data_IF_069685773838
#
_entry.id   IF_069685773838
#
_cell.length_a   1.000
_cell.length_b   1.000
_cell.length_c   1.000
_cell.angle_alpha   90.00
_cell.angle_beta   90.00
_cell.angle_gamma   90.00
#
_symmetry.space_group_name_H-M   'P 1'
#
loop_
_entity.id
_entity.type
_entity.pdbx_description
1 polymer ?
#
# COMPACT_ATOMS: atom_id res chain seq x y z
N UNK A 1 28.13 27.40 -31.76
CA UNK A 1 28.01 29.23 -31.45
C UNK A 1 26.91 28.90 -30.29
N UNK A 2 27.87 28.64 -29.27
CA UNK A 2 26.23 28.74 -27.60
C UNK A 2 26.27 30.10 -27.80
N UNK A 3 24.51 29.87 -26.99
CA UNK A 3 23.99 30.99 -27.02
C UNK A 3 24.38 31.20 -25.75
N UNK A 4 24.55 32.56 -25.86
CA UNK A 4 25.51 33.51 -24.65
C UNK A 4 23.98 33.51 -24.41
N UNK A 5 23.73 33.30 -22.68
CA UNK A 5 22.56 33.33 -21.84
C UNK A 5 22.77 34.72 -21.66
N UNK A 6 22.00 36.03 -22.00
CA UNK A 6 21.63 37.47 -21.59
C UNK A 6 21.70 37.23 -19.80
N UNK A 7 23.27 38.17 -19.15
CA UNK A 7 23.48 38.19 -18.19
C UNK A 7 22.21 38.18 -17.36
N UNK A 8 21.54 38.20 -16.29
CA UNK A 8 21.00 38.46 -15.54
C UNK A 8 20.90 39.71 -14.84
N UNK A 9 20.30 40.72 -14.75
CA UNK A 9 20.20 42.28 -14.01
C UNK A 9 19.55 42.47 -13.06
N UNK A 10 20.37 42.78 -11.63
CA UNK A 10 19.44 43.45 -10.41
C UNK A 10 18.11 44.04 -10.73
N UNK A 11 17.28 44.00 -10.53
CA UNK A 11 16.08 45.16 -10.54
C UNK A 11 16.12 46.16 -9.82
N UNK A 12 16.81 46.24 -8.74
CA UNK A 12 16.47 47.53 -7.04
C UNK A 12 17.10 48.29 -7.40
N UNK A 13 16.73 49.77 -7.17
CA UNK A 13 17.10 50.75 -7.30
C UNK A 13 18.30 51.19 -6.80
N UNK A 14 19.23 50.52 -6.26
CA UNK A 14 20.44 50.43 -5.32
C UNK A 14 21.39 49.48 -6.20
N UNK A 15 20.60 48.56 -7.41
CA UNK A 15 21.62 47.86 -7.65
C UNK A 15 23.37 48.45 -8.24
N UNK A 16 23.35 49.51 -8.69
CA UNK A 16 24.15 49.72 -9.91
C UNK A 16 25.03 50.23 -8.53
N UNK A 17 24.99 50.26 -7.43
CA UNK A 17 25.66 51.14 -6.07
C UNK A 17 26.38 50.03 -5.50
N UNK A 18 25.57 49.05 -5.21
CA UNK A 18 26.06 47.68 -4.62
C UNK A 18 26.85 46.69 -5.59
N UNK A 19 26.71 46.92 -7.21
CA UNK A 19 27.77 46.33 -7.72
C UNK A 19 29.35 47.06 -8.00
N UNK A 20 29.37 48.66 -7.60
CA UNK A 20 30.12 48.99 -7.13
C UNK A 20 30.84 49.16 -6.47
N UNK A 21 30.58 48.91 -5.17
CA UNK A 21 31.10 48.72 -3.61
C UNK A 21 31.66 47.45 -3.40
N UNK A 22 30.91 46.13 -4.07
CA UNK A 22 31.14 44.48 -4.32
C UNK A 22 32.32 44.56 -5.15
N UNK A 23 32.48 45.11 -6.15
CA UNK A 23 33.41 45.20 -6.67
C UNK A 23 34.82 45.69 -6.37
N UNK A 24 34.94 46.92 -5.34
CA UNK A 24 36.23 47.69 -4.62
C UNK A 24 36.33 46.82 -4.18
N UNK A 25 35.39 46.10 -3.12
CA UNK A 25 35.72 44.92 -1.88
C UNK A 25 36.46 43.46 -2.28
N UNK A 26 36.13 43.11 -3.80
CA UNK A 26 36.61 41.45 -4.17
C UNK A 26 37.96 42.34 -4.40
N UNK A 27 38.37 43.42 -5.27
CA UNK A 27 39.71 43.71 -5.47
C UNK A 27 40.47 43.93 -4.40
N UNK A 28 39.88 44.68 -3.04
CA UNK A 28 40.88 45.00 -1.62
C UNK A 28 41.18 43.49 -1.04
N UNK A 29 39.88 42.71 -1.45
CA UNK A 29 40.23 40.81 -0.28
C UNK A 29 41.40 40.65 -1.32
N UNK A 30 41.63 40.51 -2.70
CA UNK A 30 42.53 39.79 -3.79
C UNK A 30 43.64 40.25 -3.78
N UNK A 31 44.10 41.77 -3.32
CA UNK A 31 44.66 42.48 -3.01
C UNK A 31 45.90 41.79 -1.74
N UNK A 32 44.74 41.47 -0.88
CA UNK A 32 45.32 40.92 0.57
C UNK A 32 45.80 39.83 0.58
N UNK A 33 45.02 38.54 -0.31
CA UNK A 33 44.84 37.40 -0.41
C UNK A 33 44.50 37.05 -1.48
N UNK A 34 45.26 36.73 -2.68
CA UNK A 34 44.70 36.14 -4.41
C UNK A 34 44.01 35.11 -3.76
N UNK A 35 43.61 33.90 -2.68
CA UNK A 35 43.05 33.17 -2.73
C UNK A 35 41.36 33.17 -1.82
N UNK A 36 41.53 34.94 -1.81
CA UNK A 36 40.01 34.93 -0.70
C UNK A 36 38.68 34.22 -1.49
N UNK A 37 38.27 33.54 -0.87
CA UNK A 37 36.72 33.16 -1.30
C UNK A 37 35.56 34.24 -1.59
N UNK A 38 35.58 34.95 -3.12
CA UNK A 38 34.50 36.16 -2.96
C UNK A 38 33.49 35.78 -3.58
N UNK A 39 33.19 34.21 -3.18
CA UNK A 39 31.41 33.85 -3.17
C UNK A 39 30.96 34.85 -1.92
N UNK A 40 31.52 34.28 -0.57
CA UNK A 40 31.56 34.47 0.70
C UNK A 40 31.27 35.89 0.84
N UNK A 41 31.79 36.93 0.12
CA UNK A 41 31.45 38.09 0.37
C UNK A 41 30.36 39.00 -0.56
N UNK A 42 29.23 38.05 -0.99
CA UNK A 42 28.12 38.51 -1.38
C UNK A 42 27.56 39.24 -0.41
N UNK A 43 26.79 40.14 -0.15
CA UNK A 43 25.54 40.39 1.32
C UNK A 43 24.21 39.93 0.63
N UNK A 44 24.19 39.27 2.14
CA UNK A 44 22.23 39.32 1.73
C UNK A 44 21.30 40.23 1.24
N UNK A 45 21.37 41.29 1.27
CA UNK A 45 20.84 42.22 0.11
C UNK A 45 21.31 41.74 -1.15
N UNK A 46 22.37 41.59 -1.69
CA UNK A 46 22.92 41.20 -2.92
C UNK A 46 22.62 40.02 -3.34
N UNK A 47 22.12 39.00 -2.61
CA UNK A 47 21.92 37.48 -2.63
C UNK A 47 20.57 37.23 -2.67
N UNK A 48 19.54 38.32 -2.02
CA UNK A 48 18.39 38.12 -2.20
C UNK A 48 17.79 39.15 -3.29
N UNK A 49 18.62 39.60 -3.73
CA UNK A 49 17.79 40.09 -5.14
C UNK A 49 18.24 39.77 -6.01
N UNK A 50 19.48 38.96 -6.07
CA UNK A 50 19.67 37.93 -7.07
C UNK A 50 18.67 36.49 -7.01
N UNK A 51 18.44 35.99 -5.97
CA UNK A 51 17.19 35.69 -6.12
C UNK A 51 16.33 35.32 -6.59
N UNK A 52 15.80 36.82 -6.36
CA UNK A 52 14.82 37.03 -6.69
C UNK A 52 14.70 37.41 -8.30
N UNK A 53 15.45 38.09 -8.72
CA UNK A 53 15.45 37.75 -10.62
C UNK A 53 16.14 36.69 -11.45
N UNK A 54 16.43 35.93 -10.62
CA UNK A 54 16.00 34.25 -10.96
C UNK A 54 15.26 33.67 -11.04
N UNK A 55 14.10 33.83 -9.88
CA UNK A 55 12.96 33.47 -9.82
C UNK A 55 12.00 33.89 -10.99
N UNK A 56 12.35 35.08 -11.27
CA UNK A 56 11.08 36.31 -12.06
C UNK A 56 11.20 35.69 -13.45
N UNK A 57 12.68 34.82 -13.68
CA UNK A 57 12.62 34.22 -15.39
C UNK A 57 11.75 32.40 -15.52
N UNK A 58 11.27 31.95 -14.05
CA UNK A 58 10.63 30.84 -13.84
C UNK A 58 9.27 31.05 -14.23
N UNK A 59 9.00 29.82 -14.54
CA UNK A 59 6.95 29.38 -14.26
C UNK A 59 6.70 29.31 -12.62
N UNK A 60 5.84 29.31 -12.79
CA UNK A 60 4.91 29.49 -11.06
C UNK A 60 5.66 28.04 -10.34
N UNK A 61 5.85 26.99 -11.13
CA UNK A 61 6.28 25.30 -10.22
C UNK A 61 7.88 25.71 -10.37
N UNK A 62 8.32 26.01 -11.44
CA UNK A 62 9.92 26.29 -10.94
C UNK A 62 10.32 27.49 -9.56
N UNK A 63 9.03 28.45 -9.92
CA UNK A 63 9.89 29.55 -8.54
C UNK A 63 9.41 28.99 -7.40
N UNK A 64 8.70 28.10 -7.26
CA UNK A 64 8.42 27.28 -5.88
C UNK A 64 9.19 26.06 -5.81
N UNK A 65 9.91 25.27 -6.49
CA UNK A 65 11.01 24.32 -6.46
C UNK A 65 12.25 25.51 -6.11
N UNK A 66 12.69 26.61 -7.00
CA UNK A 66 13.50 27.23 -6.41
C UNK A 66 13.80 28.33 -5.22
N UNK A 67 12.54 28.53 -4.63
CA UNK A 67 12.13 29.10 -3.89
C UNK A 67 12.42 27.94 -1.96
N UNK A 68 11.86 26.79 -2.55
CA UNK A 68 12.58 25.64 -1.57
C UNK A 68 13.78 25.45 -1.38
N UNK A 69 14.49 25.07 -2.31
CA UNK A 69 16.01 25.25 -2.69
C UNK A 69 16.93 26.54 -1.98
N UNK A 70 16.42 27.41 -1.95
CA UNK A 70 16.39 28.81 -1.45
C UNK A 70 16.73 28.74 -0.14
N UNK A 71 15.74 28.41 0.82
CA UNK A 71 15.14 28.03 1.98
C UNK A 71 16.03 26.92 2.75
N UNK A 72 16.37 25.62 2.01
CA UNK A 72 17.08 24.58 2.45
C UNK A 72 18.45 24.79 2.48
N UNK A 73 19.20 25.57 1.28
CA UNK A 73 20.50 26.26 1.27
C UNK A 73 20.72 27.29 2.87
N UNK A 74 19.87 28.16 2.91
CA UNK A 74 19.43 29.20 3.78
C UNK A 74 19.88 28.02 5.62
N UNK A 75 18.86 26.86 5.41
CA UNK A 75 19.14 26.58 6.77
C UNK A 75 20.43 25.52 6.64
N UNK A 76 21.12 24.97 5.36
CA UNK A 76 22.32 23.98 5.60
C UNK A 76 23.45 25.18 5.80
N UNK A 77 23.66 26.28 5.58
CA UNK A 77 24.35 27.45 5.95
C UNK A 77 24.16 27.57 7.42
N UNK A 78 23.16 28.14 8.15
CA UNK A 78 22.86 27.97 9.47
C UNK A 78 23.43 27.00 10.34
N UNK A 79 22.88 25.76 9.90
CA UNK A 79 23.57 24.28 10.76
C UNK A 79 23.92 23.18 9.39
N UNK A 80 25.09 23.03 9.53
CA UNK A 80 25.35 22.10 8.68
C UNK A 80 25.29 20.69 8.77
N UNK A 81 24.63 20.18 9.93
CA UNK A 81 24.32 19.04 10.31
C UNK A 81 22.35 19.01 10.12
N UNK A 82 21.73 19.84 9.64
CA UNK A 82 20.32 19.70 9.81
C UNK A 82 20.18 18.43 8.81
N UNK A 83 19.21 18.03 9.60
CA UNK A 83 18.29 16.99 8.76
C UNK A 83 17.15 17.90 7.52
N UNK A 84 17.96 18.25 6.66
CA UNK A 84 16.83 18.80 5.43
C UNK A 84 15.95 18.41 4.97
N UNK A 85 15.12 16.95 5.81
CA UNK A 85 13.92 16.44 5.43
C UNK A 85 13.12 17.04 6.45
N UNK A 86 13.30 17.38 8.01
CA UNK A 86 12.59 17.69 8.73
C UNK A 86 12.16 19.44 7.99
N UNK A 87 13.13 19.98 7.83
CA UNK A 87 12.97 21.65 6.81
C UNK A 87 12.18 21.45 5.78
N UNK A 88 12.16 20.51 5.14
CA UNK A 88 11.59 20.38 3.82
C UNK A 88 10.12 20.81 3.65
N UNK A 89 9.91 21.56 2.85
CA UNK A 89 8.17 22.45 3.17
C UNK A 89 6.88 21.19 3.17
N UNK A 90 6.72 20.86 4.15
CA UNK A 90 5.42 19.64 4.30
C UNK A 90 4.06 19.84 3.52
N UNK A 91 4.02 21.33 2.94
CA UNK A 91 3.19 21.30 1.96
C UNK A 91 3.61 21.49 0.13
N UNK A 92 4.58 21.59 0.35
CA UNK A 92 5.35 21.56 -1.22
C UNK A 92 4.86 20.58 -2.63
N UNK A 93 4.42 19.18 -2.03
CA UNK A 93 3.80 18.27 -3.10
C UNK A 93 2.34 18.96 -3.06
N UNK A 94 2.00 19.70 -2.56
CA UNK A 94 0.28 20.46 -2.61
C UNK A 94 0.62 21.36 -3.72
N UNK A 95 1.26 22.41 -3.11
CA UNK A 95 1.87 23.30 -4.34
C UNK A 95 2.26 23.40 -5.69
N UNK A 96 3.08 21.67 -5.62
CA UNK A 96 3.43 21.78 -7.22
C UNK A 96 2.78 21.03 -8.32
N UNK A 97 1.85 20.26 -7.34
CA UNK A 97 1.03 19.98 -8.47
C UNK A 97 -0.29 20.88 -8.65
N UNK A 98 -0.20 21.46 -7.72
CA UNK A 98 -0.96 22.76 -8.33
C UNK A 98 -0.45 23.79 -9.07
N UNK A 99 0.64 23.92 -9.28
CA UNK A 99 1.42 24.78 -9.58
C UNK A 99 1.55 24.02 -11.42
N UNK A 100 1.35 22.83 -11.34
CA UNK A 100 1.74 22.13 -12.81
C UNK A 100 0.66 22.05 -13.55
N UNK A 101 -0.58 21.74 -12.56
CA UNK A 101 -2.06 21.31 -13.00
C UNK A 101 -2.26 20.00 -13.05
N UNK A 102 -3.40 19.34 -13.10
CA UNK A 102 -3.32 17.59 -12.73
C UNK A 102 -3.11 16.94 -14.52
N UNK A 103 -2.33 17.89 -15.15
CA UNK A 103 -2.18 17.28 -16.79
C UNK A 103 -0.61 16.96 -16.95
N UNK A 104 -0.13 17.62 -15.96
CA UNK A 104 1.49 17.11 -15.91
C UNK A 104 2.01 16.06 -15.26
N UNK A 105 1.58 15.90 -13.67
CA UNK A 105 1.17 14.49 -13.70
C UNK A 105 1.49 13.14 -14.07
N UNK A 106 1.01 13.33 -14.97
CA UNK A 106 0.83 12.19 -16.02
C UNK A 106 1.76 11.71 -16.91
N UNK A 107 2.59 13.06 -17.44
CA UNK A 107 3.53 12.83 -18.28
C UNK A 107 5.76 12.69 -17.61
N UNK A 108 5.07 12.27 -16.18
CA UNK A 108 5.81 12.50 -15.24
C UNK A 108 6.15 10.47 -15.37
N UNK A 109 4.94 10.02 -15.69
CA UNK A 109 5.04 8.31 -15.89
C UNK A 109 5.19 8.05 -17.14
N UNK A 110 5.76 8.39 -18.15
CA UNK A 110 6.78 8.16 -19.44
C UNK A 110 8.04 8.90 -19.19
N UNK A 111 8.25 8.11 -18.13
CA UNK A 111 9.73 7.46 -18.10
C UNK A 111 10.13 5.92 -18.50
N UNK A 112 11.01 6.46 -19.89
CA UNK A 112 11.66 5.09 -20.27
C UNK A 112 11.34 3.68 -19.36
N UNK A 113 11.09 3.01 -20.31
CA UNK A 113 10.51 1.37 -19.44
C UNK A 113 12.65 0.90 -19.97
N UNK A 114 13.26 1.22 -19.23
CA UNK A 114 14.15 -0.15 -18.84
C UNK A 114 13.17 -0.71 -17.66
N UNK A 115 12.99 -2.50 -18.83
CA UNK A 115 11.94 -3.35 -18.44
C UNK A 115 13.40 -3.80 -17.42
N UNK A 116 12.35 -3.33 -15.79
CA UNK A 116 13.63 -3.82 -15.26
C UNK A 116 13.03 -5.60 -14.84
N UNK A 117 13.86 -6.00 -14.07
CA UNK A 117 13.59 -7.87 -14.14
C UNK A 117 12.75 -8.02 -13.49
N UNK A 118 12.02 -9.02 -13.68
CA UNK A 118 10.88 -9.51 -13.30
C UNK A 118 11.08 -10.12 -11.74
N UNK A 119 10.12 -9.96 -10.62
CA UNK A 119 10.09 -10.58 -9.41
C UNK A 119 10.89 -12.30 -9.51
N UNK A 120 10.43 -12.78 -10.53
CA UNK A 120 10.99 -14.13 -10.76
C UNK A 120 11.87 -14.27 -11.21
N UNK A 121 12.81 -13.23 -11.72
CA UNK A 121 14.22 -13.18 -12.36
C UNK A 121 14.99 -12.93 -11.39
N UNK A 122 14.68 -12.25 -10.27
CA UNK A 122 15.93 -11.52 -8.72
C UNK A 122 15.51 -12.58 -7.91
N UNK A 123 14.33 -13.26 -7.38
CA UNK A 123 13.99 -13.73 -6.60
C UNK A 123 13.97 -15.45 -6.25
N UNK A 124 13.44 -16.27 -7.48
CA UNK A 124 13.36 -17.30 -7.70
C UNK A 124 14.35 -18.23 -7.06
N UNK A 125 15.69 -18.12 -7.89
CA UNK A 125 17.30 -18.71 -7.94
C UNK A 125 17.59 -18.54 -6.43
N UNK A 126 16.91 -17.73 -5.42
CA UNK A 126 17.30 -17.71 -4.29
C UNK A 126 16.76 -18.74 -3.22
N UNK A 127 15.95 -19.66 -3.83
CA UNK A 127 15.18 -20.36 -2.65
C UNK A 127 15.99 -22.04 -3.52
N UNK A 128 16.67 -22.17 -2.33
CA UNK A 128 17.73 -23.58 -2.00
C UNK A 128 17.08 -24.84 -1.31
N UNK A 129 15.85 -23.96 -0.52
CA UNK A 129 15.03 -25.27 0.27
C UNK A 129 14.01 -25.05 0.13
N UNK A 130 13.03 -26.47 0.14
CA UNK A 130 11.54 -26.87 0.12
C UNK A 130 11.01 -27.56 1.13
N UNK A 131 9.82 -27.36 2.21
CA UNK A 131 8.66 -28.22 2.96
C UNK A 131 7.64 -27.95 2.65
N UNK A 132 7.17 -28.58 2.58
CA UNK A 132 5.59 -28.87 2.61
C UNK A 132 4.69 -28.48 4.04
N UNK A 133 4.12 -27.31 4.08
CA UNK A 133 3.54 -26.84 5.93
C UNK A 133 2.28 -27.38 5.32
N UNK A 134 1.74 -27.17 4.43
CA UNK A 134 0.07 -27.79 4.88
C UNK A 134 0.22 -28.76 3.67
N UNK A 135 -0.30 -29.79 3.49
CA UNK A 135 -0.69 -31.01 2.53
C UNK A 135 -0.92 -30.57 1.23
N UNK A 136 -0.02 -30.57 -0.03
CA UNK A 136 -1.10 -30.56 -1.23
C UNK A 136 -1.86 -31.75 -1.80
N UNK A 137 -2.66 -30.62 -2.59
CA UNK A 137 -4.13 -31.95 -3.28
C UNK A 137 -3.15 -32.48 -3.85
N UNK A 138 -4.05 -33.70 -4.81
CA UNK A 138 -3.67 -34.53 -5.74
C UNK A 138 -3.18 -33.36 -6.98
N UNK A 139 -3.81 -32.85 -7.24
CA UNK A 139 -4.20 -31.64 -8.58
C UNK A 139 -2.60 -30.73 -8.40
N UNK A 140 -2.29 -30.46 -7.32
CA UNK A 140 -0.99 -29.78 -7.31
C UNK A 140 0.30 -30.47 -7.29
N UNK A 141 0.02 -31.82 -6.66
CA UNK A 141 0.74 -32.81 -6.47
C UNK A 141 1.30 -33.34 -8.25
N UNK A 142 -0.02 -33.67 -9.20
CA UNK A 142 0.41 -33.91 -9.69
C UNK A 142 0.61 -32.78 -11.02
N UNK A 143 0.64 -31.75 -11.09
CA UNK A 143 1.39 -30.59 -11.66
C UNK A 143 2.85 -30.17 -11.27
N UNK A 144 3.19 -30.55 -9.97
CA UNK A 144 4.76 -30.42 -9.92
C UNK A 144 5.57 -32.03 -10.18
N UNK A 145 5.03 -33.22 -10.52
CA UNK A 145 5.48 -34.45 -10.87
C UNK A 145 5.50 -34.00 -12.66
N UNK A 146 4.51 -33.34 -13.14
CA UNK A 146 4.61 -32.97 -14.74
C UNK A 146 6.37 -32.03 -14.85
N UNK A 147 6.32 -31.23 -13.68
CA UNK A 147 7.51 -30.40 -14.30
C UNK A 147 8.77 -31.18 -13.59
N UNK A 148 8.88 -32.17 -13.00
CA UNK A 148 10.05 -32.29 -12.76
C UNK A 148 10.33 -33.57 -13.55
N UNK A 149 9.73 -34.31 -14.75
CA UNK A 149 9.23 -35.07 -16.12
C UNK A 149 10.44 -33.94 -17.13
N UNK A 150 10.10 -32.90 -16.87
CA UNK A 150 10.54 -31.74 -17.89
C UNK A 150 12.13 -31.39 -17.82
N UNK A 151 12.36 -31.65 -16.35
CA UNK A 151 13.92 -31.68 -15.79
C UNK A 151 14.32 -33.09 -16.00
N UNK A 152 13.63 -34.11 -16.40
CA UNK A 152 14.41 -35.57 -16.70
C UNK A 152 14.50 -36.63 -15.14
N UNK A 153 14.14 -35.98 -14.61
CA UNK A 153 13.78 -36.43 -12.33
C UNK A 153 12.71 -36.99 -12.31
N UNK A 154 12.80 -37.91 -11.31
CA UNK A 154 11.96 -38.30 -10.46
C UNK A 154 10.89 -37.88 -9.15
N UNK A 155 9.79 -37.31 -9.77
CA UNK A 155 9.05 -37.05 -8.97
C UNK A 155 8.97 -37.33 -7.46
N UNK A 156 9.68 -36.51 -6.05
CA UNK A 156 9.11 -37.17 -4.68
C UNK A 156 9.12 -35.97 -3.57
N UNK A 157 7.93 -35.86 -3.10
CA UNK A 157 7.89 -35.06 -1.83
C UNK A 157 8.66 -35.18 -0.63
N UNK A 158 9.01 -36.14 -0.81
CA UNK A 158 9.99 -36.37 0.33
C UNK A 158 11.60 -35.95 0.20
N UNK A 159 11.47 -35.78 -1.09
CA UNK A 159 12.91 -35.18 -1.42
C UNK A 159 12.94 -33.97 -1.87
N UNK A 160 13.67 -32.98 -0.62
CA UNK A 160 13.26 -31.64 -0.77
C UNK A 160 14.37 -30.76 -2.21
N UNK A 161 15.20 -31.52 -2.73
CA UNK A 161 16.14 -31.53 -4.21
C UNK A 161 14.81 -30.98 -5.41
N UNK A 162 14.32 -32.56 -5.39
CA UNK A 162 13.40 -32.80 -6.37
C UNK A 162 12.22 -31.33 -6.63
N UNK A 163 11.51 -31.35 -4.94
CA UNK A 163 10.60 -30.52 -4.74
C UNK A 163 10.67 -29.08 -5.30
N UNK A 164 12.35 -28.07 -5.04
CA UNK A 164 13.01 -27.14 -5.31
C UNK A 164 12.45 -26.98 -6.61
N UNK A 165 13.64 -27.92 -7.30
CA UNK A 165 13.93 -27.78 -8.59
C UNK A 165 12.35 -27.71 -9.44
N UNK A 166 11.23 -29.10 -9.29
CA UNK A 166 9.67 -28.71 -9.61
C UNK A 166 8.83 -27.52 -9.08
N UNK A 167 9.33 -27.22 -8.28
CA UNK A 167 8.70 -25.73 -7.74
C UNK A 167 8.94 -24.56 -8.51
N UNK A 168 10.47 -24.47 -8.84
CA UNK A 168 11.22 -22.95 -9.38
C UNK A 168 10.50 -23.63 -10.82
N UNK A 169 10.42 -24.88 -11.60
CA UNK A 169 10.37 -25.02 -12.94
C UNK A 169 8.63 -25.22 -13.01
N UNK A 170 7.87 -25.07 -12.16
CA UNK A 170 6.26 -24.79 -12.14
C UNK A 170 6.13 -23.19 -12.28
N UNK A 171 6.72 -22.58 -11.12
CA UNK A 171 6.54 -20.87 -11.19
C UNK A 171 7.54 -20.26 -11.91
N UNK A 172 8.35 -20.76 -12.48
CA UNK A 172 9.23 -20.40 -13.89
C UNK A 172 8.23 -19.77 -15.71
N UNK A 173 7.41 -21.47 -15.60
CA UNK A 173 6.83 -21.67 -16.79
C UNK A 173 5.35 -20.99 -16.47
N UNK A 174 4.71 -20.72 -16.00
CA UNK A 174 3.58 -20.59 -15.48
C UNK A 174 3.23 -18.75 -16.18
N UNK A 175 2.27 -18.58 -16.78
CA UNK A 175 2.10 -17.13 -17.02
C UNK A 175 1.68 -16.32 -15.58
N UNK A 176 2.42 -15.48 -16.00
CA UNK A 176 1.96 -14.29 -14.51
C UNK A 176 0.48 -13.41 -14.37
N UNK A 177 0.26 -13.94 -13.41
CA UNK A 177 -1.31 -12.96 -13.58
C UNK A 177 -1.09 -11.50 -12.77
N UNK A 178 0.02 -11.55 -11.66
CA UNK A 178 0.24 -10.30 -10.93
C UNK A 178 2.10 -10.34 -10.20
N UNK A 179 1.94 -9.14 -10.20
CA UNK A 179 3.25 -8.85 -9.24
C UNK A 179 3.60 -8.04 -8.51
N UNK A 180 4.45 -8.22 -7.50
CA UNK A 180 4.92 -6.67 -6.57
C UNK A 180 6.69 -6.90 -6.24
N UNK A 181 7.61 -6.10 -6.68
CA UNK A 181 8.50 -6.05 -6.32
C UNK A 181 9.42 -6.57 -4.68
N UNK A 182 8.32 -6.11 -3.75
CA UNK A 182 8.65 -6.56 -2.68
C UNK A 182 7.76 -7.65 -1.68
N UNK A 183 6.36 -7.60 -2.56
CA UNK A 183 5.53 -8.83 -1.56
C UNK A 183 5.66 -10.00 -2.40
N UNK A 184 5.87 -10.13 -3.76
CA UNK A 184 5.95 -11.34 -4.01
C UNK A 184 4.88 -11.19 -5.36
N UNK A 185 4.70 -12.49 -6.19
CA UNK A 185 3.99 -12.79 -7.41
C UNK A 185 2.77 -13.84 -7.44
N UNK A 186 1.55 -13.36 -8.09
CA UNK A 186 0.93 -14.66 -8.26
C UNK A 186 0.85 -14.98 -10.28
N UNK A 187 0.96 -16.60 -10.12
CA UNK A 187 1.18 -17.04 -11.60
C UNK A 187 -0.45 -18.25 -11.60
N UNK A 188 -0.61 -18.55 -12.97
CA UNK A 188 -1.84 -19.29 -13.70
C UNK A 188 -1.03 -20.56 -13.72
N UNK A 189 -1.28 -21.79 -12.94
CA UNK A 189 -0.29 -22.98 -13.41
C UNK A 189 -1.21 -23.49 -14.06
N UNK A 190 -2.14 -23.31 -13.97
CA UNK A 190 -3.47 -24.16 -15.01
C UNK A 190 -4.68 -23.42 -15.34
N UNK A 191 -5.89 -23.66 -15.80
CA UNK A 191 -7.30 -23.66 -15.36
C UNK A 191 -7.83 -23.53 -14.46
N UNK A 192 -7.19 -24.29 -13.47
CA UNK A 192 -8.09 -24.56 -12.29
C UNK A 192 -6.92 -24.09 -10.69
N UNK A 193 -6.02 -24.18 -10.74
CA UNK A 193 -5.04 -23.60 -9.57
C UNK A 193 -4.04 -22.46 -9.86
N UNK A 194 -3.81 -21.58 -9.06
CA UNK A 194 -2.96 -20.31 -9.38
C UNK A 194 -2.25 -20.87 -8.19
N UNK A 195 -0.58 -20.27 -7.97
CA UNK A 195 0.22 -19.98 -7.01
C UNK A 195 0.72 -18.57 -6.75
N UNK A 196 0.70 -18.58 -5.60
CA UNK A 196 0.66 -17.20 -5.03
C UNK A 196 2.14 -17.31 -4.11
N UNK A 197 3.45 -16.76 -4.56
CA UNK A 197 4.70 -16.72 -4.11
C UNK A 197 5.30 -15.54 -3.11
N UNK A 198 5.57 -15.69 -2.05
CA UNK A 198 4.87 -14.02 -1.26
C UNK A 198 6.38 -14.47 -0.13
N UNK A 199 6.98 -13.54 -0.28
CA UNK A 199 8.27 -13.19 0.83
C UNK A 199 7.84 -13.65 1.90
N UNK A 200 8.80 -13.97 2.92
CA UNK A 200 8.70 -14.52 4.45
C UNK A 200 7.65 -15.82 4.61
N UNK A 201 7.96 -16.21 6.12
CA UNK A 201 7.60 -17.52 6.51
C UNK A 201 6.94 -17.58 7.43
N UNK A 202 6.52 -16.31 8.22
CA UNK A 202 6.07 -15.73 9.71
C UNK A 202 4.73 -15.84 9.71
N UNK A 203 4.02 -15.88 8.76
CA UNK A 203 2.25 -15.81 8.61
C UNK A 203 1.55 -16.82 7.72
N UNK A 204 0.72 -17.28 7.93
CA UNK A 204 -0.59 -18.05 6.89
C UNK A 204 -1.77 -17.73 7.13
N UNK A 205 -1.92 -16.84 7.83
CA UNK A 205 -3.42 -15.94 7.94
C UNK A 205 -4.16 -16.49 6.42
N UNK A 206 -3.35 -16.10 5.35
CA UNK A 206 -4.37 -16.24 3.67
C UNK A 206 -4.73 -18.03 3.88
N UNK A 207 -4.20 -18.81 4.28
CA UNK A 207 -4.06 -20.11 3.34
C UNK A 207 -5.03 -20.66 5.07
N UNK A 208 -4.81 -19.98 6.03
CA UNK A 208 -5.33 -20.84 7.56
C UNK A 208 -7.18 -20.19 7.13
N UNK A 209 -7.13 -18.99 6.56
CA UNK A 209 -8.67 -18.52 6.73
C UNK A 209 -9.10 -19.16 4.99
N UNK A 210 -8.54 -19.67 4.37
CA UNK A 210 -9.25 -19.98 2.98
C UNK A 210 -10.02 -21.65 3.21
N UNK A 211 -8.93 -22.17 4.17
CA UNK A 211 -9.13 -23.30 4.69
C UNK A 211 -10.45 -23.59 5.48
N UNK A 212 -10.44 -22.26 6.49
CA UNK A 212 -11.54 -22.09 7.48
C UNK A 212 -13.06 -21.86 6.76
N UNK A 213 -12.88 -21.04 5.90
CA UNK A 213 -13.70 -21.00 4.49
C UNK A 213 -14.64 -22.31 3.88
N UNK A 214 -13.40 -22.92 3.38
CA UNK A 214 -13.95 -23.90 2.96
C UNK A 214 -14.70 -25.25 3.61
N UNK A 215 -14.55 -25.68 4.84
CA UNK A 215 -14.67 -25.93 5.90
C UNK A 215 -16.31 -25.48 6.82
N UNK A 216 -16.29 -24.12 7.00
CA UNK A 216 -17.70 -23.33 7.61
C UNK A 216 -18.09 -22.90 6.62
N UNK A 217 -18.25 -22.39 5.78
CA UNK A 217 -18.92 -21.39 4.79
C UNK A 217 -18.61 -21.56 3.41
N UNK A 218 -18.82 -22.79 3.00
CA UNK A 218 -18.49 -22.66 1.37
C UNK A 218 -19.18 -22.51 0.52
N UNK A 219 -20.11 -21.61 0.89
CA UNK A 219 -21.28 -20.47 -0.08
C UNK A 219 -20.41 -19.47 0.19
N UNK A 220 -19.36 -18.76 0.61
CA UNK A 220 -18.70 -17.84 0.32
C UNK A 220 -17.80 -18.14 -1.04
N UNK A 221 -17.94 -17.05 -1.78
CA UNK A 221 -16.99 -17.03 -3.11
C UNK A 221 -15.24 -16.61 -2.86
N UNK A 222 -14.28 -17.78 -1.93
CA UNK A 222 -13.07 -17.60 -1.85
C UNK A 222 -12.15 -18.46 -2.24
N UNK A 223 -10.64 -18.41 -2.78
CA UNK A 223 -10.41 -19.50 -3.49
C UNK A 223 -10.49 -20.33 -2.43
N UNK A 224 -10.34 -22.18 -3.25
CA UNK A 224 -10.02 -23.22 -2.14
C UNK A 224 -8.40 -23.51 -1.93
N UNK A 225 -8.12 -23.54 -0.79
CA UNK A 225 -6.64 -23.89 -0.12
C UNK A 225 -6.12 -25.31 -1.02
N UNK A 226 -4.93 -25.74 -1.99
CA UNK A 226 -4.71 -26.28 -2.26
C UNK A 226 -2.87 -27.19 -1.96
N UNK A 227 -2.88 -26.52 -0.58
CA UNK A 227 -1.33 -27.02 -0.35
C UNK A 227 -0.50 -25.52 0.29
N UNK A 228 0.63 -25.69 0.98
CA UNK A 228 1.09 -24.17 1.56
C UNK A 228 2.82 -25.26 1.41
N UNK A 229 3.58 -24.49 0.94
CA UNK A 229 5.10 -24.84 0.85
C UNK A 229 5.93 -23.44 1.60
N UNK A 230 6.78 -23.59 2.12
CA UNK A 230 8.30 -23.26 2.41
C UNK A 230 8.87 -23.52 1.26
N UNK A 231 9.68 -22.26 0.86
CA UNK A 231 10.38 -22.57 -0.44
C UNK A 231 11.59 -21.35 -0.13
N UNK A 232 13.01 -21.74 0.63
CA UNK A 232 13.52 -20.39 0.73
C UNK A 232 13.03 -19.25 1.63
N UNK A 233 13.43 -18.58 1.29
CA UNK A 233 12.88 -17.01 2.08
C UNK A 233 11.19 -16.53 2.00
N UNK A 234 10.47 -17.72 0.92
CA UNK A 234 9.52 -17.18 0.43
C UNK A 234 8.58 -18.45 0.62
N UNK A 235 7.20 -18.11 1.18
CA UNK A 235 5.84 -19.23 0.54
C UNK A 235 4.96 -18.91 -0.89
N UNK A 236 4.80 -20.62 -0.81
CA UNK A 236 4.32 -20.65 -2.10
C UNK A 236 2.79 -21.25 -1.49
N UNK A 237 1.81 -20.29 -1.75
CA UNK A 237 0.09 -20.36 -1.20
C UNK A 237 -0.15 -21.44 -3.15
N UNK A 238 -0.45 -22.86 -2.90
CA UNK A 238 -1.50 -22.69 -3.69
C UNK A 238 -3.11 -22.69 -3.83
N UNK A 239 -4.00 -22.91 -4.51
CA UNK A 239 -5.37 -22.38 -4.11
C UNK A 239 -6.40 -22.26 -5.61
N UNK A 240 -7.25 -22.13 -5.90
CA UNK A 240 -8.04 -22.49 -6.94
C UNK A 240 -8.28 -21.18 -7.29
N UNK A 241 -8.23 -21.22 -8.86
CA UNK A 241 -8.12 -19.98 -9.64
C UNK A 241 -9.52 -19.51 -9.64
N UNK A 242 -9.77 -18.14 -9.31
CA UNK A 242 -11.07 -17.73 -9.53
C UNK A 242 -11.22 -16.78 -10.73
N UNK A 243 -11.90 -17.32 -11.58
CA UNK A 243 -12.20 -16.45 -13.18
C UNK A 243 -12.70 -15.10 -13.03
N UNK A 244 -12.72 -14.72 -14.47
CA UNK A 244 -12.58 -13.46 -14.60
C UNK A 244 -11.71 -12.03 -14.59
N UNK A 245 -12.11 -11.17 -13.80
CA UNK A 245 -11.26 -10.15 -14.17
C UNK A 245 -11.39 -9.46 -12.58
N UNK A 246 -10.41 -8.58 -12.47
CA UNK A 246 -10.56 -7.87 -11.01
C UNK A 246 -12.01 -6.61 -11.48
N UNK A 247 -12.52 -6.18 -9.85
CA UNK A 247 -13.70 -5.05 -10.57
C UNK A 247 -12.78 -3.63 -10.75
N UNK A 248 -11.74 -3.45 -10.28
CA UNK A 248 -10.82 -2.69 -10.46
C UNK A 248 -10.80 -2.38 -11.90
N UNK A 249 -10.48 -3.33 -13.10
CA UNK A 249 -10.28 -3.28 -14.45
C UNK A 249 -11.76 -3.28 -14.92
N UNK A 250 -12.91 -4.06 -14.45
CA UNK A 250 -14.54 -3.49 -14.86
C UNK A 250 -14.75 -2.27 -14.55
N UNK A 251 -14.55 -1.53 -13.54
CA UNK A 251 -15.60 -0.59 -12.99
C UNK A 251 -15.40 0.71 -13.62
N UNK A 252 -14.37 0.99 -14.19
CA UNK A 252 -14.65 2.42 -15.48
C UNK A 252 -15.29 1.80 -16.46
N UNK A 253 -16.09 0.48 -17.02
CA UNK A 253 -16.74 0.33 -17.60
C UNK A 253 -18.34 0.03 -17.35
N UNK A 254 -18.60 0.03 -15.87
CA UNK A 254 -20.14 -0.40 -15.47
C UNK A 254 -20.91 0.53 -15.30
N UNK A 255 -22.17 0.50 -15.94
CA UNK A 255 -23.02 1.22 -15.52
C UNK A 255 -23.48 1.70 -13.99
N UNK A 256 -24.44 2.69 -13.98
CA UNK A 256 -25.08 2.61 -12.50
C UNK A 256 -25.71 1.29 -12.34
N UNK A 257 -26.46 0.33 -13.08
CA UNK A 257 -27.24 -0.35 -12.23
C UNK A 257 -26.17 -1.78 -12.16
N UNK A 258 -25.51 -1.91 -13.13
CA UNK A 258 -23.99 -2.68 -12.87
C UNK A 258 -23.76 -2.70 -11.30
N UNK A 259 -23.63 -1.21 -11.16
CA UNK A 259 -22.59 -1.16 -10.20
C UNK A 259 -23.50 -1.53 -8.69
N UNK A 260 -24.87 -1.10 -8.48
CA UNK A 260 -25.84 -1.33 -7.73
C UNK A 260 -26.01 -3.26 -7.73
N UNK A 261 -26.02 -4.02 -8.55
CA UNK A 261 -26.35 -5.23 -8.88
C UNK A 261 -24.67 -5.58 -7.84
N UNK A 262 -24.36 -5.46 -8.51
CA UNK A 262 -22.89 -5.94 -7.90
C UNK A 262 -22.59 -5.45 -6.20
N UNK A 263 -23.15 -4.42 -5.87
CA UNK A 263 -23.26 -3.91 -4.32
C UNK A 263 -24.10 -4.98 -4.00
N UNK A 264 -25.44 -5.29 -4.55
CA UNK A 264 -26.42 -6.14 -4.10
C UNK A 264 -25.76 -7.45 -3.34
N UNK A 265 -24.83 -7.83 -4.54
CA UNK A 265 -24.03 -9.47 -4.41
C UNK A 265 -23.08 -9.40 -3.20
N UNK A 266 -22.02 -8.37 -3.30
CA UNK A 266 -21.61 -7.85 -2.53
C UNK A 266 -22.05 -7.91 -0.99
N UNK A 267 -22.82 -7.31 -0.57
CA UNK A 267 -23.85 -7.25 0.66
C UNK A 267 -24.50 -8.36 0.73
N UNK A 268 -25.21 -9.53 0.33
CA UNK A 268 -25.36 -10.83 0.50
C UNK A 268 -24.21 -11.47 1.05
N UNK A 269 -22.90 -11.66 0.31
CA UNK A 269 -21.67 -12.21 1.03
C UNK A 269 -21.16 -12.10 1.90
N UNK A 270 -21.12 -10.58 2.12
CA UNK A 270 -20.59 -9.71 3.43
C UNK A 270 -21.75 -10.41 4.58
N UNK A 271 -23.12 -10.31 4.64
CA UNK A 271 -24.13 -10.39 4.98
C UNK A 271 -23.92 -12.13 6.09
N UNK A 272 -23.82 -12.82 4.83
CA UNK A 272 -23.37 -14.46 5.34
C UNK A 272 -21.75 -14.66 5.65
N UNK A 273 -20.94 -13.86 5.00
CA UNK A 273 -19.43 -13.93 6.46
C UNK A 273 -19.82 -13.09 7.78
N UNK A 274 -20.61 -12.35 7.83
CA UNK A 274 -20.66 -11.78 9.23
C UNK A 274 -21.60 -12.43 10.14
N UNK A 275 -22.18 -13.63 9.64
CA UNK A 275 -22.67 -14.84 10.41
C UNK A 275 -21.78 -15.56 11.34
N UNK A 276 -20.34 -15.85 10.99
CA UNK A 276 -19.30 -16.46 11.14
C UNK A 276 -19.30 -15.35 12.55
N UNK A 277 -19.41 -15.98 13.29
CA UNK A 277 -19.23 -14.78 15.06
C UNK A 277 -18.60 -15.86 15.87
N UNK A 278 -17.60 -15.28 16.92
CA UNK A 278 -17.10 -15.61 17.83
C UNK A 278 -17.49 -14.90 19.34
N UNK A 279 -17.67 -15.48 20.54
CA UNK A 279 -18.21 -14.89 21.23
C UNK A 279 -16.47 -14.19 21.89
N UNK A 280 -16.79 -12.85 22.42
CA UNK A 280 -15.47 -12.75 23.18
C UNK A 280 -14.67 -13.25 24.06
N UNK A 281 -13.52 -13.25 24.09
CA UNK A 281 -12.65 -13.85 25.38
C UNK A 281 -12.82 -15.16 25.24
N UNK A 282 -13.58 -15.64 24.02
CA UNK A 282 -13.60 -17.33 24.12
C UNK A 282 -12.06 -17.70 23.40
N UNK A 283 -12.04 -16.89 22.14
CA UNK A 283 -11.05 -17.16 21.38
C UNK A 283 -10.21 -15.74 20.73
N UNK A 284 -8.89 -15.37 20.80
CA UNK A 284 -7.78 -14.23 19.87
C UNK A 284 -8.86 -13.85 19.17
N UNK A 285 -8.44 -12.61 18.74
CA UNK A 285 -8.72 -11.23 17.71
C UNK A 285 -8.03 -12.02 16.36
N UNK A 286 -7.96 -11.68 15.29
CA UNK A 286 -6.77 -11.60 14.31
C UNK A 286 -7.35 -13.26 13.46
N UNK A 287 -6.00 -13.71 12.75
CA UNK A 287 -6.16 -14.91 12.19
C UNK A 287 -6.59 -15.99 12.87
N UNK A 288 -7.32 -17.05 11.89
CA UNK A 288 -8.23 -18.32 12.74
C UNK A 288 -6.90 -19.26 13.61
N UNK A 289 -5.80 -19.53 13.65
CA UNK A 289 -5.04 -20.29 14.36
C UNK A 289 -4.37 -19.35 15.66
N UNK A 290 -4.88 -18.01 15.40
CA UNK A 290 -3.96 -17.45 16.86
C UNK A 290 -2.97 -16.52 16.59
N UNK A 291 -2.64 -16.22 14.73
CA UNK A 291 -1.72 -15.42 14.07
C UNK A 291 -1.63 -14.43 14.93
N UNK A 292 -2.85 -13.57 15.20
CA UNK A 292 -2.96 -12.65 16.15
C UNK A 292 -2.92 -11.26 15.34
N UNK A 293 -3.92 -10.44 15.90
CA UNK A 293 -4.24 -8.91 15.04
C UNK A 293 -3.04 -7.70 14.73
N UNK A 294 -3.55 -7.89 13.07
CA UNK A 294 -2.85 -6.87 12.13
C UNK A 294 -3.35 -5.84 12.30
N UNK A 295 -2.54 -4.66 13.30
CA UNK A 295 -2.94 -3.31 13.36
C UNK A 295 -1.56 -2.51 12.84
N UNK A 296 -1.80 -2.34 11.09
CA UNK A 296 -0.58 -1.66 10.79
C UNK A 296 -0.31 -0.32 10.58
N UNK A 297 -1.32 0.24 11.80
CA UNK A 297 -1.09 2.23 12.00
C UNK A 297 -0.05 1.83 13.59
N UNK A 298 -0.26 0.68 14.14
CA UNK A 298 1.05 0.60 15.46
C UNK A 298 2.21 0.21 15.03
N UNK A 299 2.01 -0.95 14.45
CA UNK A 299 3.59 -1.78 13.29
C UNK A 299 3.26 -2.50 12.30
N UNK A 300 3.59 -2.12 11.39
CA UNK A 300 3.41 -2.44 9.89
C UNK A 300 3.62 -3.96 9.86
N UNK A 301 4.51 -4.51 10.54
CA UNK A 301 5.29 -6.04 10.83
C UNK A 301 4.61 -6.82 12.08
N UNK A 302 3.93 -6.38 13.02
CA UNK A 302 3.53 -6.80 14.33
C UNK A 302 2.32 -7.52 13.77
N UNK A 303 3.03 -8.90 14.69
CA UNK A 303 1.28 -9.57 14.96
C UNK A 303 0.73 -9.53 16.51
N UNK A 304 -0.25 -8.85 16.58
CA UNK A 304 -0.49 -8.78 18.34
C UNK A 304 -1.31 -10.10 18.90
N UNK A 305 -0.70 -10.97 19.77
CA UNK A 305 -1.16 -12.02 20.05
C UNK A 305 -2.40 -11.96 21.33
N UNK A 306 -2.49 -12.54 21.90
CA UNK A 306 -3.23 -12.34 23.48
C UNK A 306 -4.19 -11.44 23.13
N UNK A 307 -5.21 -10.63 22.33
CA UNK A 307 -6.36 -9.75 22.26
C UNK A 307 -7.01 -10.82 22.00
N UNK A 308 -8.45 -10.50 23.08
CA UNK A 308 -9.43 -11.18 23.35
C UNK A 308 -10.61 -10.39 23.04
N UNK A 309 -11.04 -9.38 23.09
CA UNK A 309 -11.81 -8.98 23.14
C UNK A 309 -11.59 -7.33 22.52
N UNK A 310 -12.93 -6.58 22.35
CA UNK A 310 -13.25 -5.62 21.62
C UNK A 310 -12.55 -4.33 22.12
N UNK A 311 -12.57 -4.23 23.58
CA UNK A 311 -11.54 -2.81 24.33
C UNK A 311 -10.42 -3.36 24.23
N UNK A 312 -9.64 -4.67 24.34
CA UNK A 312 -8.30 -4.88 24.09
C UNK A 312 -7.89 -4.15 22.52
N UNK A 313 -8.73 -4.71 21.69
CA UNK A 313 -8.34 -4.06 20.28
C UNK A 313 -8.52 -2.90 20.05
N UNK A 314 -9.20 -2.12 20.78
CA UNK A 314 -9.27 -0.45 21.07
C UNK A 314 -8.33 0.30 21.52
N UNK A 315 -7.63 -0.63 23.01
CA UNK A 315 -6.58 -0.28 23.07
C UNK A 315 -5.50 -0.02 22.51
N UNK A 316 -5.31 -1.34 21.51
CA UNK A 316 -3.88 -1.60 20.83
C UNK A 316 -4.22 -0.28 19.62
N UNK A 317 -5.17 -0.16 19.12
CA UNK A 317 -5.63 1.05 18.04
C UNK A 317 -4.96 1.91 18.52
N UNK A 318 -5.33 2.52 19.34
CA UNK A 318 -4.79 4.19 19.96
C UNK A 318 -3.21 3.90 20.73
N UNK A 319 -2.55 2.58 20.71
CA UNK A 319 -1.16 2.26 21.49
C UNK A 319 0.01 2.95 20.33
N UNK A 320 -0.07 3.70 19.50
CA UNK A 320 0.64 4.03 18.51
C UNK A 320 1.30 5.06 19.56
N UNK A 321 3.06 4.79 19.39
CA UNK A 321 3.95 5.56 20.04
C UNK A 321 4.32 6.29 19.78
N UNK A 322 4.10 7.98 20.72
CA UNK A 322 5.07 8.87 20.29
C UNK A 322 3.63 9.66 18.82
N UNK A 323 2.31 9.29 18.47
CA UNK A 323 1.51 9.81 17.70
C UNK A 323 0.09 10.39 18.37
N UNK A 324 0.09 10.46 19.56
CA UNK A 324 -0.73 11.75 20.23
C UNK A 324 -0.19 11.42 21.73
N UNK A 325 -0.71 12.80 21.98
CA UNK A 325 -0.96 13.26 23.66
C UNK A 325 -2.09 12.11 24.22
N UNK A 326 -1.70 11.98 25.62
CA UNK A 326 -2.85 11.09 26.45
C UNK A 326 -4.52 12.18 26.30
N UNK A 327 -4.08 13.15 26.84
CA UNK A 327 -5.43 14.15 26.02
C UNK A 327 -6.01 14.04 24.63
N UNK A 328 -5.05 14.10 24.03
CA UNK A 328 -5.76 13.63 22.41
C UNK A 328 -6.45 12.06 22.05
N UNK A 329 -5.84 11.46 22.83
CA UNK A 329 -6.40 9.66 22.97
C UNK A 329 -7.52 9.84 23.88
N UNK A 330 -7.69 9.98 24.83
CA UNK A 330 -8.66 10.24 25.86
C UNK A 330 -9.85 11.16 24.94
N UNK A 331 -9.52 11.89 24.44
CA UNK A 331 -10.78 12.93 23.64
C UNK A 331 -11.42 12.24 22.47
N UNK A 332 -10.40 11.44 21.55
CA UNK A 332 -11.05 10.68 20.62
C UNK A 332 -12.05 9.51 21.28
N UNK A 333 -11.35 9.05 22.16
CA UNK A 333 -11.98 7.77 23.04
C UNK A 333 -13.47 8.07 23.51
N UNK A 334 -13.83 9.40 24.29
CA UNK A 334 -14.37 9.90 24.85
C UNK A 334 -15.88 9.90 23.61
N UNK A 335 -15.68 10.27 22.11
CA UNK A 335 -16.45 9.81 21.36
C UNK A 335 -16.91 8.64 20.83
N UNK A 336 -16.41 7.13 21.58
CA UNK A 336 -16.67 6.18 21.28
C UNK A 336 -17.33 5.61 22.89
N UNK A 337 -17.66 6.59 24.18
CA UNK A 337 -18.08 5.69 25.25
C UNK A 337 -19.54 5.27 25.06
N UNK A 338 -20.13 5.94 23.81
CA UNK A 338 -21.65 5.25 23.86
C UNK A 338 -21.73 4.29 22.82
N UNK A 339 -20.73 4.29 22.06
CA UNK A 339 -20.89 3.54 20.78
C UNK A 339 -21.72 1.75 21.27
N UNK A 340 -22.46 1.47 20.55
CA UNK A 340 -23.19 0.88 20.81
C UNK A 340 -22.46 -1.31 19.94
N UNK A 341 -22.01 -0.33 19.25
CA UNK A 341 -20.71 -1.61 18.69
C UNK A 341 -19.57 -2.39 19.87
N UNK A 342 -19.41 -1.96 20.67
CA UNK A 342 -18.51 -2.21 22.06
C UNK A 342 -19.91 -3.40 22.75
N UNK A 343 -21.49 -2.86 22.43
CA UNK A 343 -22.50 -3.94 23.38
C UNK A 343 -22.15 -5.34 22.61
N UNK A 344 -21.99 -5.74 21.27
CA UNK A 344 -22.11 -6.57 20.75
C UNK A 344 -20.56 -7.66 21.43
N UNK A 345 -20.58 -7.84 22.47
CA UNK A 345 -19.55 -9.13 23.21
C UNK A 345 -19.80 -10.36 22.23
N UNK A 346 -19.25 -9.78 21.05
CA UNK A 346 -19.15 -11.10 19.61
C UNK A 346 -18.11 -10.12 18.81
N UNK A 347 -17.59 -10.92 18.17
CA UNK A 347 -16.53 -10.87 17.25
C UNK A 347 -17.28 -11.37 15.44
N UNK A 348 -16.61 -10.84 14.31
CA UNK A 348 -17.28 -11.55 13.15
C UNK A 348 -16.00 -11.92 11.97
N UNK A 349 -16.21 -12.58 11.59
CA UNK A 349 -15.17 -13.27 10.45
C UNK A 349 -15.23 -12.20 9.78
N UNK A 350 -13.62 -11.74 9.28
CA UNK A 350 -13.51 -10.12 8.48
C UNK A 350 -12.78 -10.28 6.83
N UNK A 351 -13.05 -10.08 6.30
CA UNK A 351 -12.02 -10.33 5.11
C UNK A 351 -10.76 -9.32 5.13
N UNK A 352 -10.96 -8.16 5.61
CA UNK A 352 -9.66 -7.17 6.13
C UNK A 352 -9.20 -6.20 5.44
N UNK A 353 -9.22 -6.59 4.17
CA UNK A 353 -8.78 -5.75 2.79
C UNK A 353 -9.80 -6.05 1.66
N UNK A 354 -10.87 -5.25 1.93
CA UNK A 354 -12.00 -5.29 0.82
C UNK A 354 -11.79 -3.71 0.09
N UNK A 355 -11.24 -4.93 -1.31
CA UNK A 355 -11.27 -3.23 -2.17
C UNK A 355 -11.20 -3.52 -3.79
N UNK A 356 -11.39 -3.08 -4.77
CA UNK A 356 -12.32 -3.78 -6.03
C UNK A 356 -10.72 -4.56 -7.03
N UNK A 357 -9.48 -3.99 -6.04
CA UNK A 357 -8.42 -4.79 -6.83
C UNK A 357 -8.61 -6.89 -5.96
N UNK A 358 -9.38 -6.70 -4.95
CA UNK A 358 -9.71 -7.81 -4.26
C UNK A 358 -11.16 -8.95 -4.77
N UNK A 359 -11.71 -7.97 -5.97
CA UNK A 359 -13.33 -8.47 -6.14
C UNK A 359 -12.63 -9.00 -7.51
N UNK A 360 -13.46 -10.22 -7.58
CA UNK A 360 -13.10 -10.70 -9.07
C UNK A 360 -15.12 -10.76 -9.63
N UNK A 361 -14.91 -10.21 -10.60
CA UNK A 361 -16.12 -10.46 -11.60
C UNK A 361 -16.33 -10.70 -12.93
N UNK A 362 -17.48 -11.43 -13.16
CA UNK A 362 -17.91 -11.76 -14.86
C UNK A 362 -18.62 -11.17 -15.26
N UNK A 363 -19.19 -11.45 -16.61
CA UNK A 363 -20.45 -11.10 -17.56
C UNK A 363 -20.70 -12.64 -17.39
N UNK A 364 -21.71 -12.85 -16.81
CA UNK A 364 -22.97 -14.20 -16.82
C UNK A 364 -22.71 -14.48 -18.10
N UNK A 365 -22.51 -15.80 -18.55
CA UNK A 365 -22.84 -16.38 -19.68
C UNK A 365 -24.30 -16.28 -20.14
N UNK A 366 -24.54 -16.65 -21.46
CA UNK A 366 -25.58 -16.38 -22.12
C UNK A 366 -26.86 -15.40 -21.24
N UNK A 367 -26.54 -14.62 -20.73
CA UNK A 367 -27.13 -13.10 -20.05
C UNK A 367 -27.22 -11.83 -21.22
N UNK A 368 -27.70 -10.98 -20.36
CA UNK A 368 -28.11 -10.04 -21.36
C UNK A 368 -26.59 -8.48 -20.88
N UNK A 369 -25.53 -9.65 -20.61
CA UNK A 369 -24.50 -8.97 -20.44
C UNK A 369 -24.16 -8.57 -18.68
N UNK A 370 -25.32 -9.30 -17.65
CA UNK A 370 -25.05 -9.00 -16.33
C UNK A 370 -23.24 -9.17 -15.90
N UNK A 371 -23.34 -8.30 -14.84
CA UNK A 371 -22.21 -8.55 -13.74
C UNK A 371 -22.44 -9.24 -12.94
N UNK A 372 -21.40 -10.63 -12.72
CA UNK A 372 -21.85 -11.72 -11.44
C UNK A 372 -20.39 -11.43 -10.64
N UNK A 373 -20.06 -11.04 -9.62
CA UNK A 373 -19.30 -11.62 -8.55
C UNK A 373 -18.99 -12.92 -8.50
N UNK A 374 -17.44 -13.55 -8.89
CA UNK A 374 -16.82 -14.86 -9.38
C UNK A 374 -16.08 -15.05 -7.93
N UNK A 375 -15.92 -13.92 -7.30
CA UNK A 375 -15.15 -14.38 -6.00
C UNK A 375 -14.36 -13.39 -5.41
N UNK A 376 -14.06 -13.37 -4.17
CA UNK A 376 -13.42 -12.27 -3.41
C UNK A 376 -11.62 -12.75 -3.02
N UNK A 377 -10.29 -12.38 -3.77
CA UNK A 377 -9.58 -13.48 -3.68
C UNK A 377 -8.53 -11.84 -2.34
N UNK A 378 -7.40 -12.60 -1.96
CA UNK A 378 -6.51 -12.16 -1.31
C UNK A 378 -6.81 -11.84 0.40
N UNK A 379 -7.43 -12.94 1.06
CA UNK A 379 -7.50 -13.44 2.55
C UNK A 379 -6.35 -13.34 3.37
N UNK A 380 -5.61 -12.30 2.86
CA UNK A 380 -4.06 -12.45 3.98
C UNK A 380 -4.58 -11.67 5.18
N UNK A 381 -5.31 -10.63 5.29
CA UNK A 381 -6.11 -9.53 6.26
C UNK A 381 -6.92 -10.15 7.23
N UNK A 382 -7.37 -11.62 7.34
CA UNK A 382 -8.66 -11.77 7.37
C UNK A 382 -8.16 -12.22 8.49
N UNK A 383 -9.18 -12.53 9.17
CA UNK A 383 -9.82 -13.01 11.08
C UNK A 383 -10.50 -12.44 11.64
N UNK A 384 -11.06 -12.80 13.04
CA UNK A 384 -11.73 -12.40 13.66
C UNK A 384 -11.67 -11.27 14.03
N UNK A 385 -12.46 -10.03 13.94
CA UNK A 385 -12.20 -8.57 14.45
C UNK A 385 -13.80 -8.38 15.19
N UNK A 386 -13.58 -6.97 15.90
CA UNK A 386 -14.89 -6.13 16.58
C UNK A 386 -15.70 -6.45 15.22
N UNK A 387 -16.90 -5.86 15.62
CA UNK A 387 -18.19 -6.09 14.98
C UNK A 387 -18.37 -4.96 13.92
N UNK A 388 -17.75 -3.80 14.19
CA UNK A 388 -17.66 -2.75 13.44
C UNK A 388 -16.05 -2.75 12.26
N UNK A 389 -15.34 -3.32 12.70
CA UNK A 389 -13.86 -3.51 11.79
C UNK A 389 -13.96 -3.26 10.90
N UNK A 390 -14.74 -3.62 10.07
CA UNK A 390 -14.32 -4.29 8.42
C UNK A 390 -15.26 -2.64 7.87
N UNK A 391 -16.52 -2.30 8.80
CA UNK A 391 -16.65 -0.92 8.36
C UNK A 391 -15.76 0.52 8.13
N UNK A 392 -14.88 0.00 9.43
CA UNK A 392 -13.56 1.42 9.41
C UNK A 392 -12.70 0.75 8.10
N UNK A 393 -12.32 -0.42 8.56
CA UNK A 393 -10.72 -1.18 7.78
C UNK A 393 -11.23 -0.46 5.48
N UNK A 394 -12.41 -0.60 5.46
CA UNK A 394 -12.68 -0.51 4.18
C UNK A 394 -12.59 0.68 3.22
N UNK A 395 -12.04 2.04 4.06
CA UNK A 395 -11.50 3.26 3.28
C UNK A 395 -10.43 3.81 3.58
N UNK A 396 -9.37 2.46 4.13
CA UNK A 396 -8.20 2.74 4.30
C UNK A 396 -7.37 3.40 3.43
N UNK A 397 -8.26 2.84 2.02
CA UNK A 397 -6.91 3.11 0.42
C UNK A 397 -8.48 4.14 -0.42
N UNK A 398 -8.86 4.96 0.30
CA UNK A 398 -10.10 6.00 0.02
C UNK A 398 -8.86 7.30 0.03
N UNK A 399 -8.17 7.93 -1.10
CA UNK A 399 -7.91 9.07 -1.60
C UNK A 399 -9.10 9.88 -1.15
N UNK A 400 -8.77 11.59 -0.72
CA UNK A 400 -8.95 12.24 -0.88
C UNK A 400 -8.84 13.50 -1.87
N UNK A 401 -8.01 12.99 -2.89
CA UNK A 401 -7.96 13.94 -4.14
C UNK A 401 -8.24 13.10 -5.20
N UNK A 402 -8.57 11.44 -5.09
CA UNK A 402 -8.27 11.11 -6.51
C UNK A 402 -10.39 10.71 -6.44
N UNK A 403 -10.87 11.30 -7.77
CA UNK A 403 -12.20 10.77 -7.52
C UNK A 403 -12.63 9.09 -7.99
N UNK A 404 -12.30 8.42 -7.26
CA UNK A 404 -13.15 6.98 -6.92
C UNK A 404 -14.56 7.27 -6.50
N UNK A 405 -15.53 6.69 -7.67
CA UNK A 405 -16.90 6.77 -7.13
C UNK A 405 -17.06 4.78 -6.45
N UNK A 406 -16.46 4.26 -6.63
CA UNK A 406 -16.52 2.89 -5.40
C UNK A 406 -16.93 3.33 -4.14
N UNK A 407 -16.65 4.18 -3.61
CA UNK A 407 -17.21 4.56 -1.92
C UNK A 407 -18.19 4.77 -2.00
N UNK A 408 -19.15 4.86 -2.83
CA UNK A 408 -20.42 5.37 -2.83
C UNK A 408 -21.45 3.92 -3.47
N UNK A 409 -20.79 3.01 -3.38
CA UNK A 409 -21.39 1.70 -3.81
C UNK A 409 -21.44 0.26 -3.12
N UNK A 410 -20.65 0.83 -1.32
CA UNK A 410 -19.85 -0.12 -0.80
C UNK A 410 -21.46 -1.17 -0.76
N UNK A 411 -21.04 -1.92 0.08
CA UNK A 411 -21.83 -3.05 0.48
C UNK A 411 -22.74 -2.28 1.72
N UNK A 412 -23.78 -2.86 2.21
CA UNK A 412 -24.23 -1.95 3.31
C UNK A 412 -24.28 -2.51 4.92
N UNK A 413 -23.99 -3.64 4.50
CA UNK A 413 -23.49 -4.88 5.91
C UNK A 413 -22.26 -4.32 6.37
N UNK A 414 -21.12 -3.69 5.23
CA UNK A 414 -19.79 -3.56 5.98
C UNK A 414 -19.68 -1.58 5.61
N UNK A 415 -20.90 -0.76 5.51
CA UNK A 415 -20.55 0.70 5.15
C UNK A 415 -19.89 1.17 6.24
N UNK A 416 -19.28 2.36 6.20
CA UNK A 416 -18.87 3.19 7.50
C UNK A 416 -20.51 3.76 7.97
N UNK A 417 -21.65 3.68 7.07
CA UNK A 417 -23.10 4.16 7.73
C UNK A 417 -23.50 4.09 9.14
N UNK A 418 -22.90 2.81 9.09
CA UNK A 418 -23.25 1.22 10.27
C UNK A 418 -22.36 1.98 11.49
N UNK A 419 -21.39 3.18 11.20
CA UNK A 419 -20.76 3.08 12.91
C UNK A 419 -20.34 4.61 12.22
N UNK A 420 -20.82 5.26 11.81
CA UNK A 420 -20.42 6.65 11.27
C UNK A 420 -19.40 7.17 12.39
N UNK A 421 -19.79 7.24 13.66
CA UNK A 421 -18.83 8.04 14.27
C UNK A 421 -17.78 7.38 14.22
N UNK A 422 -17.56 5.96 14.94
CA UNK A 422 -16.60 5.15 15.15
C UNK A 422 -15.55 5.57 13.79
N UNK A 423 -16.14 5.40 12.40
CA UNK A 423 -15.63 5.65 11.13
C UNK A 423 -14.71 6.69 11.28
N UNK A 424 -15.18 7.99 11.36
CA UNK A 424 -14.78 9.21 11.98
C UNK A 424 -13.45 9.30 12.80
N UNK A 425 -13.72 8.92 13.71
CA UNK A 425 -12.82 8.75 14.77
C UNK A 425 -11.91 8.28 14.19
N UNK A 426 -11.61 7.11 13.60
CA UNK A 426 -10.71 6.08 12.92
C UNK A 426 -9.92 6.78 11.61
N UNK A 427 -10.70 7.66 11.08
CA UNK A 427 -10.47 8.44 10.00
C UNK A 427 -9.20 9.74 10.55
N UNK A 428 -9.98 10.35 11.59
CA UNK A 428 -9.08 11.19 11.91
C UNK A 428 -8.12 10.61 12.72
N UNK A 429 -7.88 9.57 13.50
CA UNK A 429 -6.59 9.05 13.80
C UNK A 429 -5.61 8.73 12.63
N UNK A 430 -6.07 7.87 12.04
CA UNK A 430 -5.42 7.59 10.67
C UNK A 430 -5.00 8.99 10.53
N UNK A 431 -5.39 10.07 9.54
CA UNK A 431 -4.96 11.15 9.29
C UNK A 431 -3.41 11.69 10.09
N UNK A 432 -4.16 11.71 11.85
CA UNK A 432 -2.82 12.15 12.45
C UNK A 432 -1.76 11.39 12.71
N UNK A 433 -1.51 9.95 12.59
CA UNK A 433 -0.81 9.44 12.37
C UNK A 433 0.17 9.66 11.03
N UNK A 434 -0.33 9.75 9.59
CA UNK A 434 0.44 9.84 9.07
C UNK A 434 1.50 11.72 8.77
N UNK A 435 0.66 12.22 9.64
CA UNK A 435 1.13 13.57 9.58
C UNK A 435 1.96 13.88 10.83
N UNK A 436 2.06 13.06 11.34
CA UNK A 436 3.40 13.22 13.24
C UNK A 436 4.32 12.29 12.86
#
# INVERSE_FOLDING_TARGET
>A
MGSISTPLSLSHADAAHWNRELMLEFQAALEKDPAADLMSMFSDAYLHEHRIVQASQLSYAGRINQRVLNNLQDDLRHDPEVNLLSEFPKNYTRRITMALGAKAASNAEEKHEVKEPEFRERHLDRAETASVIYPLSDKVTALLAQCSRLDGDQFSLSDEKSLVSSLRTLLWTSPQLWQSRIRGMVVKCNEEIVAKVITGNSDYTEYTSMQFLEERAPEIPAPKPHGLVAFGPFRVIFMSYVPGTTLTKAWPNLSHEDKLTIQRQLDDIFCSLRQIRQREGTNPLGGIRGEGVKELRVDECALFQGITTTKEYNDLQFSARHHGSATYVALLRSFLEHDTSTQAQESVFTHGDVRTDNIMVMQEPGSSGQYIVTGIIDWEDSGFYPFYYECTALTRTLSVVDNNDWYLYLPQSISPLRFPVRWLVDRLWQFHLRHT
#
